data_IF_572969419576
#
_entry.id   IF_572969419576
#
_cell.length_a   1.000
_cell.length_b   1.000
_cell.length_c   1.000
_cell.angle_alpha   90.00
_cell.angle_beta   90.00
_cell.angle_gamma   90.00
#
_symmetry.space_group_name_H-M   'P 1'
#
loop_
_entity.id
_entity.type
_entity.pdbx_description
1 polymer ?
#
# COMPACT_ATOMS: atom_id res chain seq x y z
N UNK A 1 -30.29 20.59 42.73
CA UNK A 1 -30.72 20.68 41.88
C UNK A 1 -29.64 20.89 40.62
N UNK A 2 -28.75 19.72 40.22
CA UNK A 2 -28.03 19.27 39.31
C UNK A 2 -28.35 19.45 38.11
N UNK A 3 -28.55 20.64 37.02
CA UNK A 3 -28.77 20.68 35.76
C UNK A 3 -27.26 19.27 34.98
N UNK A 4 -27.94 18.17 34.61
CA UNK A 4 -27.23 17.42 33.49
C UNK A 4 -27.20 18.04 32.22
N UNK A 5 -25.80 18.74 31.82
CA UNK A 5 -26.28 19.10 30.54
C UNK A 5 -25.61 18.07 29.30
N UNK A 6 -26.68 17.23 28.68
CA UNK A 6 -26.45 16.04 27.86
C UNK A 6 -25.39 16.96 26.95
N UNK A 7 -24.06 16.88 26.81
CA UNK A 7 -23.23 17.18 25.66
C UNK A 7 -24.41 16.40 24.25
N UNK A 8 -24.46 16.51 22.98
CA UNK A 8 -24.74 16.13 21.67
C UNK A 8 -23.30 15.01 22.19
N UNK A 9 -23.75 13.96 21.54
CA UNK A 9 -22.66 12.64 21.62
C UNK A 9 -22.75 13.02 19.81
N UNK A 10 -21.47 13.78 19.24
CA UNK A 10 -21.34 13.36 18.00
C UNK A 10 -21.53 11.62 17.59
N UNK A 11 -22.13 11.49 16.59
CA UNK A 11 -21.80 10.28 16.31
C UNK A 11 -20.49 10.02 15.08
N UNK A 12 -19.18 9.43 15.36
CA UNK A 12 -17.70 9.83 14.89
C UNK A 12 -18.62 9.11 13.90
N UNK A 13 -18.39 9.91 12.75
CA UNK A 13 -18.60 9.47 11.38
C UNK A 13 -17.84 8.28 11.07
N UNK A 14 -18.22 7.14 10.81
CA UNK A 14 -17.29 5.88 10.26
C UNK A 14 -16.45 6.26 9.26
N UNK A 15 -15.69 6.39 9.26
CA UNK A 15 -14.51 6.73 8.53
C UNK A 15 -14.50 5.41 7.24
N UNK A 16 -15.05 6.12 5.98
CA UNK A 16 -15.14 5.25 4.95
C UNK A 16 -13.90 5.54 3.95
N UNK A 17 -13.70 3.95 3.94
CA UNK A 17 -12.42 4.29 2.67
C UNK A 17 -12.90 4.00 1.18
N UNK A 18 -12.50 4.99 0.33
CA UNK A 18 -13.08 5.24 -0.93
C UNK A 18 -11.95 5.05 -1.94
N UNK A 19 -11.69 3.72 -2.54
CA UNK A 19 -10.66 3.52 -3.46
C UNK A 19 -10.89 4.03 -4.84
N UNK A 20 -10.25 4.47 -5.74
CA UNK A 20 -10.53 3.86 -6.89
C UNK A 20 -9.74 2.79 -7.64
N UNK A 21 -9.71 2.02 -8.41
CA UNK A 21 -9.54 0.83 -8.93
C UNK A 21 -8.96 1.42 -10.40
N UNK A 22 -7.36 1.07 -10.25
CA UNK A 22 -7.15 0.72 -11.87
C UNK A 22 -6.33 -0.61 -12.09
N UNK A 23 -6.66 -0.90 -13.44
CA UNK A 23 -6.47 -2.76 -13.98
C UNK A 23 -5.76 -2.33 -14.97
N UNK A 24 -6.11 -3.60 -16.07
CA UNK A 24 -5.53 -4.22 -17.34
C UNK A 24 -6.86 -2.91 -18.07
N UNK A 25 -7.93 -2.90 -17.92
CA UNK A 25 -8.90 -2.46 -18.63
C UNK A 25 -8.67 -0.90 -19.06
N UNK A 26 -8.12 -0.35 -17.46
CA UNK A 26 -7.50 1.19 -17.61
C UNK A 26 -5.92 1.49 -18.09
N UNK A 27 -5.43 0.16 -19.02
CA UNK A 27 -4.21 0.14 -19.50
C UNK A 27 -3.06 -0.47 -18.92
N UNK A 28 -2.91 -0.57 -17.57
CA UNK A 28 -2.37 -1.61 -16.68
C UNK A 28 -1.43 -3.05 -17.80
N UNK A 29 -0.83 -3.10 -17.79
CA UNK A 29 0.24 -4.05 -18.44
C UNK A 29 -0.50 -5.42 -17.84
N UNK A 30 -0.81 -5.16 -16.32
CA UNK A 30 -0.93 -6.93 -16.01
C UNK A 30 -1.20 -6.55 -14.01
N UNK A 31 -2.51 -6.85 -13.71
CA UNK A 31 -3.20 -7.33 -12.04
C UNK A 31 -2.02 -7.04 -11.18
N UNK A 32 -1.16 -7.87 -11.09
CA UNK A 32 -0.09 -8.56 -10.32
C UNK A 32 0.74 -7.78 -10.23
N UNK A 33 0.39 -6.79 -9.10
CA UNK A 33 1.32 -5.30 -8.99
C UNK A 33 2.66 -5.50 -7.61
N UNK A 34 3.77 -6.10 -8.19
CA UNK A 34 4.55 -5.99 -7.17
C UNK A 34 4.98 -5.05 -6.45
N UNK A 35 5.74 -4.04 -7.26
CA UNK A 35 6.28 -2.79 -6.45
C UNK A 35 5.17 -1.79 -6.65
N UNK A 36 5.40 -0.18 -6.41
CA UNK A 36 4.97 0.91 -6.47
C UNK A 36 6.03 2.02 -6.17
N UNK A 37 6.62 2.89 -6.84
CA UNK A 37 7.54 3.85 -6.68
C UNK A 37 6.33 5.26 -7.04
N UNK A 38 6.69 6.39 -6.66
CA UNK A 38 6.42 7.77 -6.99
C UNK A 38 7.70 8.63 -7.13
N UNK A 39 8.23 8.85 -8.60
CA UNK A 39 9.65 9.39 -8.96
C UNK A 39 9.47 11.01 -8.40
N UNK A 40 10.55 11.30 -8.63
CA UNK A 40 10.60 12.86 -7.80
C UNK A 40 9.89 14.30 -8.87
N UNK A 41 9.70 13.11 -10.05
CA UNK A 41 8.88 14.38 -10.83
C UNK A 41 7.50 14.14 -10.73
N UNK A 42 7.03 13.52 -9.77
CA UNK A 42 5.60 13.07 -9.56
C UNK A 42 4.73 11.61 -10.34
N UNK A 43 5.14 11.04 -11.09
CA UNK A 43 4.83 10.09 -11.80
C UNK A 43 5.11 8.71 -10.86
N UNK A 44 3.84 8.15 -11.48
CA UNK A 44 3.94 6.63 -10.35
C UNK A 44 3.88 5.71 -11.28
N UNK A 45 4.96 4.62 -10.84
CA UNK A 45 5.60 3.40 -11.78
C UNK A 45 4.92 2.26 -10.74
N UNK A 46 4.66 1.46 -11.35
CA UNK A 46 4.20 0.16 -11.15
C UNK A 46 4.88 -1.11 -11.65
N UNK A 47 5.54 -2.22 -10.89
CA UNK A 47 5.94 -3.09 -11.16
C UNK A 47 5.48 -4.69 -11.26
N UNK A 48 5.05 -4.35 -12.21
CA UNK A 48 4.20 -5.86 -12.37
C UNK A 48 4.86 -7.03 -13.10
N UNK A 49 3.76 -8.24 -12.51
CA UNK A 49 4.23 -9.55 -13.35
C UNK A 49 4.89 -9.25 -15.29
N UNK A 50 4.19 -9.12 -15.52
CA UNK A 50 4.73 -8.69 -17.10
C UNK A 50 4.84 -7.23 -17.80
N UNK A 51 5.73 -6.70 -17.28
CA UNK A 51 5.81 -5.50 -17.56
C UNK A 51 6.19 -3.91 -16.22
N UNK A 52 6.71 -3.22 -16.57
CA UNK A 52 7.21 -1.77 -15.89
C UNK A 52 5.72 -0.72 -16.68
N UNK A 53 5.18 0.03 -15.44
CA UNK A 53 4.01 0.80 -16.26
C UNK A 53 4.57 2.09 -15.63
N UNK A 54 4.47 3.37 -16.25
CA UNK A 54 4.22 4.74 -15.72
C UNK A 54 3.63 5.37 -16.07
N UNK A 55 2.90 5.84 -15.17
CA UNK A 55 1.76 6.42 -14.80
C UNK A 55 1.74 7.92 -14.59
N UNK A 56 1.13 9.00 -15.47
CA UNK A 56 1.26 10.12 -15.44
C UNK A 56 -0.22 11.15 -14.79
N UNK A 57 -0.80 10.46 -14.22
CA UNK A 57 -2.57 10.76 -13.42
C UNK A 57 -3.26 10.74 -14.46
N UNK A 58 -3.10 9.91 -16.11
CA UNK A 58 -4.22 10.37 -16.78
C UNK A 58 -4.06 8.53 -17.87
N UNK A 59 -3.13 8.53 -17.95
CA UNK A 59 -2.30 7.56 -19.07
C UNK A 59 -1.41 6.82 -18.59
N UNK A 60 -0.89 5.13 -18.60
CA UNK A 60 -0.03 4.40 -18.49
C UNK A 60 1.08 4.12 -20.11
N UNK A 61 2.31 4.58 -19.32
CA UNK A 61 3.25 4.10 -20.80
C UNK A 61 3.27 2.63 -20.52
N UNK A 62 3.56 1.79 -21.07
CA UNK A 62 4.23 0.53 -20.44
C UNK A 62 5.37 0.00 -21.62
N UNK A 63 6.33 -0.55 -20.60
CA UNK A 63 7.65 -0.75 -21.01
C UNK A 63 7.79 -2.45 -20.66
N UNK A 64 8.05 -3.50 -21.70
CA UNK A 64 8.46 -4.52 -21.80
C UNK A 64 9.76 -5.07 -22.40
N UNK A 65 10.32 -5.78 -22.64
CA UNK A 65 11.08 -6.50 -23.33
C UNK A 65 11.03 -6.27 -25.16
N UNK A 66 9.80 -6.36 -25.03
CA UNK A 66 9.44 -6.19 -26.75
C UNK A 66 9.46 -4.98 -27.29
N UNK A 67 9.25 -4.02 -26.30
CA UNK A 67 9.24 -2.28 -26.97
C UNK A 67 10.30 -1.22 -26.14
N UNK A 68 10.95 -1.94 -25.19
CA UNK A 68 11.93 -1.27 -24.27
C UNK A 68 13.40 -2.10 -24.45
N UNK A 69 14.19 -1.38 -23.48
CA UNK A 69 15.25 -1.91 -23.51
C UNK A 69 15.51 -2.65 -22.50
N UNK A 70 14.44 -3.28 -21.35
CA UNK A 70 14.02 -4.07 -20.94
C UNK A 70 14.36 -5.57 -21.12
N UNK A 71 15.31 -6.68 -20.48
CA UNK A 71 15.35 -7.44 -21.12
C UNK A 71 14.43 -8.89 -20.07
N UNK A 72 13.51 -7.90 -19.41
CA UNK A 72 12.73 -9.14 -18.33
C UNK A 72 11.65 -8.47 -18.50
N UNK A 73 10.65 -9.09 -18.27
CA UNK A 73 9.04 -8.43 -17.63
C UNK A 73 8.49 -8.51 -16.47
N UNK A 74 9.28 -9.46 -15.49
CA UNK A 74 8.57 -9.73 -14.29
C UNK A 74 9.48 -8.30 -13.47
N UNK A 75 8.54 -7.43 -12.86
CA UNK A 75 9.58 -6.24 -12.17
C UNK A 75 9.49 -6.73 -10.90
N UNK A 76 9.93 -6.77 -9.73
CA UNK A 76 10.51 -7.38 -8.39
C UNK A 76 10.82 -6.45 -7.52
N UNK A 77 12.15 -5.58 -8.08
CA UNK A 77 12.06 -4.15 -6.93
C UNK A 77 12.13 -3.14 -7.82
N UNK A 78 11.93 -1.46 -7.50
CA UNK A 78 11.78 -0.38 -7.70
C UNK A 78 12.91 0.76 -7.03
N UNK A 79 13.59 1.38 -7.48
CA UNK A 79 13.99 2.63 -6.29
C UNK A 79 14.47 3.55 -7.23
N UNK A 80 14.75 4.83 -6.85
CA UNK A 80 15.21 5.77 -7.91
C UNK A 80 16.54 6.50 -6.74
N UNK A 81 17.43 6.61 -7.57
CA UNK A 81 18.70 6.92 -7.40
C UNK A 81 18.87 8.56 -7.20
N UNK A 82 19.87 9.09 -6.39
CA UNK A 82 20.49 10.06 -6.35
C UNK A 82 20.02 11.62 -7.86
N UNK A 83 20.56 10.50 -8.45
CA UNK A 83 20.67 11.55 -10.03
C UNK A 83 18.99 11.09 -10.77
N UNK A 84 18.18 10.70 -9.97
CA UNK A 84 16.81 10.22 -10.63
C UNK A 84 17.18 9.86 -11.87
N UNK A 85 17.58 8.54 -11.51
CA UNK A 85 17.23 7.65 -12.49
C UNK A 85 16.83 6.08 -12.15
N UNK A 86 16.19 5.66 -12.51
CA UNK A 86 15.00 4.04 -12.12
C UNK A 86 16.02 2.78 -11.98
N UNK A 87 15.61 2.38 -11.03
CA UNK A 87 16.77 1.22 -10.93
C UNK A 87 15.90 0.08 -10.56
N UNK A 88 15.65 -0.89 -11.49
CA UNK A 88 14.41 -1.60 -12.16
C UNK A 88 15.19 -3.26 -11.39
N UNK A 89 15.16 -3.64 -10.51
CA UNK A 89 15.07 -5.54 -10.73
C UNK A 89 13.99 -6.30 -11.33
N UNK A 90 14.69 -7.48 -11.72
CA UNK A 90 13.95 -8.58 -12.24
C UNK A 90 13.92 -9.80 -12.11
N UNK A 91 13.07 -10.59 -12.23
CA UNK A 91 13.90 -11.92 -12.37
C UNK A 91 15.19 -12.55 -12.72
N UNK A 92 15.87 -11.67 -13.39
CA UNK A 92 16.89 -12.29 -14.15
C UNK A 92 17.88 -10.78 -14.54
N UNK A 93 17.60 -10.47 -13.38
CA UNK A 93 18.98 -8.94 -12.97
C UNK A 93 18.55 -7.85 -12.72
N UNK A 94 18.92 -6.58 -13.26
CA UNK A 94 18.85 -5.18 -12.87
C UNK A 94 18.88 -4.28 -14.38
N UNK A 95 18.39 -3.58 -14.53
CA UNK A 95 17.83 -2.34 -15.55
C UNK A 95 18.17 -0.83 -14.90
N UNK A 96 18.26 -0.14 -15.67
CA UNK A 96 18.29 1.34 -15.41
C UNK A 96 17.85 2.08 -16.24
N UNK A 97 17.14 3.06 -15.72
CA UNK A 97 16.10 3.56 -16.53
C UNK A 97 16.28 5.25 -16.39
N UNK A 98 17.07 6.04 -17.02
CA UNK A 98 17.47 7.23 -17.75
C UNK A 98 16.46 8.27 -17.96
N UNK A 99 15.11 9.03 -17.17
CA UNK A 99 14.11 9.71 -17.67
C UNK A 99 14.78 10.92 -18.86
N UNK A 100 16.62 11.33 -19.18
CA UNK A 100 16.49 12.15 -19.65
C UNK A 100 16.63 11.40 -21.18
N UNK A 101 17.14 10.41 -21.22
CA UNK A 101 17.16 9.52 -22.23
C UNK A 101 15.98 8.73 -22.91
N UNK A 102 14.72 8.57 -21.48
CA UNK A 102 13.83 7.21 -21.97
C UNK A 102 14.29 6.38 -22.28
N UNK A 103 15.19 6.29 -21.93
CA UNK A 103 16.36 4.49 -22.20
C UNK A 103 16.64 3.39 -21.33
N UNK A 104 16.42 2.21 -21.22
CA UNK A 104 17.10 1.44 -20.43
C UNK A 104 18.27 1.06 -20.14
N UNK A 105 19.16 0.90 -19.81
CA UNK A 105 20.05 -0.31 -19.78
C UNK A 105 20.18 -1.40 -18.65
N UNK A 106 21.31 -2.09 -19.33
CA UNK A 106 21.48 -3.32 -18.57
C UNK A 106 22.44 -2.92 -17.64
N UNK A 107 22.16 -3.50 -16.28
CA UNK A 107 23.74 -3.48 -15.12
C UNK A 107 24.53 -4.53 -15.13
N UNK A 108 25.49 -4.47 -16.14
CA UNK A 108 26.13 -5.88 -16.49
C UNK A 108 27.51 -5.75 -15.68
N UNK A 109 27.69 -5.27 -14.44
CA UNK A 109 29.04 -4.84 -13.93
C UNK A 109 29.49 -5.67 -13.16
N UNK A 110 30.85 -6.42 -13.13
CA UNK A 110 30.98 -7.59 -12.29
C UNK A 110 31.71 -7.17 -10.90
N UNK A 111 31.62 -7.85 -10.12
CA UNK A 111 31.80 -7.75 -8.37
C UNK A 111 33.30 -8.24 -8.09
N UNK A 112 33.50 -7.46 -7.36
CA UNK A 112 34.82 -8.22 -6.54
C UNK A 112 35.03 -9.53 -6.80
N UNK A 113 33.78 -10.17 -6.73
CA UNK A 113 34.21 -11.59 -6.65
C UNK A 113 33.98 -12.55 -8.22
N UNK A 114 33.75 -11.72 -9.08
CA UNK A 114 33.43 -12.08 -10.36
C UNK A 114 32.34 -12.63 -10.57
N UNK A 115 31.49 -12.23 -9.97
CA UNK A 115 30.25 -12.52 -10.27
C UNK A 115 29.13 -11.07 -10.87
N UNK A 116 28.23 -11.45 -11.53
CA UNK A 116 27.38 -10.61 -12.36
C UNK A 116 25.57 -10.77 -11.87
N UNK A 117 25.13 -9.98 -11.64
CA UNK A 117 23.74 -10.37 -11.00
C UNK A 117 22.74 -10.18 -12.44
N UNK A 118 22.31 -11.72 -12.16
CA UNK A 118 21.85 -12.24 -13.32
C UNK A 118 20.47 -13.06 -12.67
N UNK A 119 20.05 -12.97 -11.33
CA UNK A 119 19.22 -13.62 -10.63
C UNK A 119 18.10 -12.92 -10.05
N UNK A 120 17.11 -13.35 -9.20
CA UNK A 120 16.28 -13.10 -9.09
C UNK A 120 16.39 -11.75 -7.88
N UNK A 121 16.00 -10.02 -8.27
CA UNK A 121 16.49 -9.36 -7.39
C UNK A 121 15.18 -9.13 -6.58
N UNK A 122 15.62 -9.02 -5.16
CA UNK A 122 14.48 -9.28 -4.04
C UNK A 122 14.41 -7.97 -3.52
N UNK A 123 15.41 -6.72 -3.69
CA UNK A 123 14.95 -5.42 -3.16
C UNK A 123 16.19 -4.77 -3.65
N UNK A 124 16.56 -3.09 -3.80
CA UNK A 124 17.07 -2.32 -4.11
C UNK A 124 16.99 -1.02 -3.16
N UNK A 125 17.98 -0.55 -2.79
CA UNK A 125 18.07 0.44 -1.90
C UNK A 125 19.62 1.46 -2.21
N UNK A 126 19.52 2.60 -1.24
CA UNK A 126 20.73 2.96 -0.81
C UNK A 126 21.38 3.56 0.74
N UNK A 127 22.24 3.66 1.00
CA UNK A 127 23.03 4.13 1.82
C UNK A 127 22.82 5.78 2.03
N UNK A 128 23.32 6.12 3.38
CA UNK A 128 23.47 8.05 2.92
C UNK A 128 24.49 8.61 2.51
N UNK A 129 25.59 7.41 1.89
CA UNK A 129 26.14 7.75 0.83
C UNK A 129 26.13 7.87 -0.25
N UNK A 130 25.06 7.34 -0.93
CA UNK A 130 24.16 7.05 -1.84
C UNK A 130 24.92 5.96 -2.58
N UNK A 131 25.47 4.88 -1.91
CA UNK A 131 25.92 3.37 -2.81
C UNK A 131 24.20 2.70 -3.08
N UNK A 132 24.47 2.35 -3.56
CA UNK A 132 23.09 1.45 -4.26
C UNK A 132 23.38 0.07 -3.90
N UNK A 133 22.21 -0.44 -3.12
CA UNK A 133 22.59 -1.66 -2.44
C UNK A 133 21.47 -2.60 -3.17
N UNK A 134 21.64 -3.91 -3.41
CA UNK A 134 20.85 -4.70 -4.43
C UNK A 134 20.89 -5.80 -3.46
N UNK A 135 19.91 -6.55 -3.23
CA UNK A 135 19.98 -7.88 -2.58
C UNK A 135 19.13 -9.04 -3.87
N UNK A 136 19.80 -10.20 -4.17
CA UNK A 136 19.95 -10.94 -4.72
C UNK A 136 19.44 -12.95 -4.37
N UNK A 137 18.51 -13.04 -4.70
CA UNK A 137 18.21 -14.67 -4.69
C UNK A 137 19.74 -15.26 -5.05
N UNK A 138 19.63 -15.97 -4.22
CA UNK A 138 21.48 -17.22 -3.94
C UNK A 138 22.66 -16.72 -4.69
N UNK A 139 22.76 -14.91 -4.83
CA UNK A 139 23.99 -14.62 -5.31
C UNK A 139 24.05 -13.94 -3.66
N UNK A 140 23.70 -13.57 -2.73
CA UNK A 140 23.90 -12.49 -1.66
C UNK A 140 23.35 -10.99 -1.78
N UNK A 141 23.98 -10.19 -1.05
CA UNK A 141 24.12 -8.61 -0.62
C UNK A 141 25.03 -7.84 -1.60
N UNK A 142 24.92 -7.08 -2.87
CA UNK A 142 25.69 -6.47 -3.60
C UNK A 142 25.73 -5.31 -2.82
N UNK A 143 26.66 -4.35 -3.20
CA UNK A 143 26.70 -2.63 -3.42
C UNK A 143 27.57 -2.07 -4.31
N UNK A 144 27.16 -1.25 -4.83
CA UNK A 144 27.34 -0.63 -5.55
C UNK A 144 27.85 1.11 -5.46
N UNK A 145 28.89 1.26 -5.21
CA UNK A 145 29.55 2.59 -4.66
C UNK A 145 30.25 3.87 -5.43
N UNK A 146 30.57 4.62 -4.71
CA UNK A 146 31.09 5.78 -5.40
C UNK A 146 32.14 5.95 -6.69
N UNK A 147 32.93 4.74 -6.45
CA UNK A 147 34.01 4.26 -7.52
C UNK A 147 33.38 3.25 -8.49
N UNK A 148 32.55 3.70 -9.06
CA UNK A 148 31.67 2.84 -9.58
C UNK A 148 32.03 1.24 -9.35
N UNK A 149 32.29 0.44 -8.64
CA UNK A 149 32.56 -0.61 -7.98
C UNK A 149 31.60 -1.21 -7.46
N UNK A 150 31.60 -2.17 -7.93
CA UNK A 150 30.51 -3.91 -7.53
C UNK A 150 31.13 -4.61 -6.44
N UNK A 151 30.72 -4.79 -5.27
CA UNK A 151 30.84 -5.52 -4.18
C UNK A 151 29.93 -6.65 -4.20
N UNK A 152 30.35 -7.92 -3.24
CA UNK A 152 29.63 -8.92 -3.11
C UNK A 152 29.95 -9.23 -1.89
N UNK A 153 29.05 -8.63 -0.78
CA UNK A 153 29.50 -8.89 0.83
C UNK A 153 29.40 -10.28 1.33
N UNK A 154 28.68 -11.16 0.65
CA UNK A 154 27.89 -12.43 1.09
C UNK A 154 27.89 -13.32 0.32
N UNK A 155 29.56 -13.28 -0.56
CA UNK A 155 29.59 -14.84 -1.89
C UNK A 155 30.03 -15.91 -1.52
N UNK A 156 30.75 -15.71 -0.04
CA UNK A 156 31.42 -16.93 0.38
C UNK A 156 30.68 -17.41 1.62
N UNK A 157 29.68 -16.64 2.65
CA UNK A 157 29.04 -16.75 4.02
C UNK A 157 28.38 -18.45 3.91
N UNK A 158 27.95 -18.41 2.42
CA UNK A 158 26.55 -19.46 2.78
C UNK A 158 25.53 -18.92 3.23
N UNK A 159 25.40 -17.54 3.31
CA UNK A 159 23.92 -16.54 3.40
C UNK A 159 23.67 -15.82 2.26
N UNK A 160 23.68 -16.51 1.22
CA UNK A 160 23.53 -15.86 0.09
C UNK A 160 22.05 -15.75 -0.10
N UNK A 161 20.85 -16.04 0.42
CA UNK A 161 19.20 -15.93 0.73
C UNK A 161 18.62 -14.76 0.92
N UNK A 162 19.75 -13.50 0.74
CA UNK A 162 18.68 -12.19 1.47
C UNK A 162 17.68 -12.51 0.82
N UNK A 163 16.32 -11.88 1.59
CA UNK A 163 15.12 -11.44 1.31
C UNK A 163 14.76 -10.21 1.14
N UNK A 164 15.56 -9.34 2.03
CA UNK A 164 15.51 -7.88 2.59
C UNK A 164 16.45 -7.71 3.19
N UNK A 165 17.01 -6.47 3.06
CA UNK A 165 17.74 -5.30 3.87
C UNK A 165 17.24 -3.72 4.37
N UNK A 166 18.08 -3.78 5.48
CA UNK A 166 17.81 -2.08 5.63
C UNK A 166 18.62 -1.80 6.43
N UNK A 167 19.23 -0.06 5.96
CA UNK A 167 20.42 0.09 6.63
C UNK A 167 19.46 1.36 7.41
N UNK A 168 20.14 1.62 8.57
CA UNK A 168 20.04 2.15 9.84
C UNK A 168 21.67 2.65 10.02
N UNK A 169 21.63 3.98 10.13
CA UNK A 169 23.12 4.31 10.53
C UNK A 169 24.43 3.61 10.17
N UNK A 170 25.25 3.32 11.15
CA UNK A 170 26.11 2.47 10.87
C UNK A 170 25.62 0.52 11.14
N UNK A 171 24.63 0.25 10.90
CA UNK A 171 23.75 -0.95 11.17
C UNK A 171 23.24 -1.39 9.67
N UNK A 172 23.50 -2.61 9.21
CA UNK A 172 22.73 -2.96 7.98
C UNK A 172 22.12 -4.56 8.72
N UNK A 173 20.72 -4.49 8.33
CA UNK A 173 19.88 -5.55 8.85
C UNK A 173 19.75 -5.97 7.89
N UNK A 174 20.14 -7.52 7.72
CA UNK A 174 19.54 -8.78 6.68
C UNK A 174 18.76 -9.63 7.19
N UNK A 175 17.44 -9.61 6.65
CA UNK A 175 16.26 -10.88 6.90
C UNK A 175 16.52 -12.01 5.72
N UNK A 176 17.28 -13.21 5.86
CA UNK A 176 17.57 -14.49 5.33
C UNK A 176 16.54 -15.23 5.16
N UNK A 177 16.01 -15.73 4.05
CA UNK A 177 15.00 -16.45 3.50
C UNK A 177 14.50 -17.70 5.07
N UNK A 178 13.72 -17.84 5.31
CA UNK A 178 13.02 -18.79 5.92
C UNK A 178 14.14 -18.88 6.85
N UNK A 179 15.08 -18.44 7.38
CA UNK A 179 15.93 -18.48 8.53
C UNK A 179 15.80 -17.44 9.73
N UNK A 180 16.67 -16.90 9.22
CA UNK A 180 16.24 -15.38 10.68
C UNK A 180 16.35 -13.41 10.24
N UNK A 181 16.25 -13.02 11.16
CA UNK A 181 16.90 -11.54 11.10
C UNK A 181 17.74 -11.68 11.25
N UNK A 182 19.54 -11.07 10.86
CA UNK A 182 20.65 -10.38 11.18
C UNK A 182 20.93 -9.12 11.17
N UNK A 183 21.98 -8.75 11.82
CA UNK A 183 22.80 -7.43 11.61
C UNK A 183 24.24 -7.55 11.82
N UNK A 184 24.86 -6.78 10.91
CA UNK A 184 26.44 -6.26 10.87
C UNK A 184 26.28 -5.13 11.21
N UNK A 185 27.64 -4.18 11.44
CA UNK A 185 27.89 -2.98 11.66
C UNK A 185 29.47 -2.98 11.07
N UNK A 186 29.69 -0.93 10.87
CA UNK A 186 30.50 -0.88 10.11
C UNK A 186 30.56 -1.70 9.07
N UNK A 187 30.10 -1.36 7.75
CA UNK A 187 29.81 -1.63 6.47
C UNK A 187 30.54 -2.79 6.31
N UNK A 188 29.86 -4.36 7.29
CA UNK A 188 30.36 -5.70 7.02
C UNK A 188 32.07 -5.73 7.91
N UNK A 189 32.39 -4.76 8.86
CA UNK A 189 33.90 -5.21 9.49
C UNK A 189 33.38 -6.26 10.56
N UNK A 190 32.18 -6.61 11.02
CA UNK A 190 31.91 -7.23 12.11
C UNK A 190 31.30 -8.38 11.63
N UNK A 191 31.07 -9.51 12.11
CA UNK A 191 30.53 -10.65 11.38
C UNK A 191 29.16 -10.60 12.00
N UNK A 192 28.16 -10.86 10.75
CA UNK A 192 27.29 -11.36 11.13
C UNK A 192 26.37 -11.58 12.28
N UNK A 193 25.66 -11.10 13.04
CA UNK A 193 24.99 -12.08 14.66
C UNK A 193 23.08 -11.65 13.89
N UNK A 194 23.03 -13.15 14.54
CA UNK A 194 21.11 -13.24 14.77
C UNK A 194 20.61 -12.21 15.70
N UNK A 195 19.77 -11.84 15.37
CA UNK A 195 19.40 -10.66 15.93
C UNK A 195 18.28 -11.45 17.31
N UNK A 196 18.59 -11.26 18.79
CA UNK A 196 18.12 -11.35 19.94
C UNK A 196 17.19 -10.29 20.73
N UNK A 197 15.99 -10.52 21.23
CA UNK A 197 15.35 -9.69 21.47
C UNK A 197 15.96 -9.77 22.90
N UNK A 198 15.65 -8.68 24.47
CA UNK A 198 15.59 -8.06 25.14
C UNK A 198 16.01 -9.53 26.37
N UNK A 199 15.15 -10.29 25.94
CA UNK A 199 15.04 -11.79 26.83
C UNK A 199 16.12 -12.71 26.50
N UNK A 200 17.07 -12.89 25.03
CA UNK A 200 17.64 -13.25 24.34
C UNK A 200 16.88 -14.16 23.64
N UNK A 201 15.83 -14.52 23.14
CA UNK A 201 14.88 -14.64 22.07
C UNK A 201 15.14 -14.84 20.42
N UNK A 202 15.73 -15.90 19.87
CA UNK A 202 15.73 -15.19 18.44
C UNK A 202 14.32 -15.13 17.53
N UNK A 203 13.71 -14.35 18.00
CA UNK A 203 12.26 -14.00 17.47
C UNK A 203 11.84 -14.21 16.12
N UNK A 204 12.78 -14.29 14.86
CA UNK A 204 12.59 -14.65 13.78
C UNK A 204 13.05 -15.95 13.38
N UNK A 205 13.41 -16.83 14.22
CA UNK A 205 13.90 -17.93 14.07
C UNK A 205 13.39 -18.89 12.92
N UNK A 206 13.51 -19.25 11.65
CA UNK A 206 12.66 -20.09 10.95
C UNK A 206 11.59 -18.97 10.03
N UNK A 207 11.01 -17.90 10.20
CA UNK A 207 10.29 -16.98 9.91
C UNK A 207 10.89 -16.48 8.29
N UNK A 208 9.92 -15.83 7.45
CA UNK A 208 10.18 -15.46 6.44
C UNK A 208 9.39 -14.28 6.32
N UNK A 209 10.69 -12.46 6.46
CA UNK A 209 10.37 -12.08 6.71
C UNK A 209 10.17 -10.79 5.47
N UNK A 210 8.94 -10.32 5.26
CA UNK A 210 8.77 -9.74 4.02
C UNK A 210 8.95 -8.09 3.71
N UNK A 211 8.78 -7.32 4.72
CA UNK A 211 8.94 -6.21 5.22
C UNK A 211 9.25 -5.50 6.26
N UNK A 212 10.06 -4.56 5.80
CA UNK A 212 9.86 -3.76 7.16
C UNK A 212 9.87 -2.01 6.76
N UNK A 213 9.51 -1.45 7.70
CA UNK A 213 9.43 0.26 7.94
C UNK A 213 10.21 0.53 9.71
N UNK A 214 10.65 2.06 9.67
CA UNK A 214 11.24 2.08 10.76
C UNK A 214 10.11 3.16 11.14
N UNK A 215 9.43 3.38 12.15
CA UNK A 215 8.81 4.06 12.78
C UNK A 215 8.88 5.34 13.79
N UNK A 216 8.21 5.62 14.68
CA UNK A 216 8.42 7.01 15.53
C UNK A 216 8.56 6.04 17.23
N UNK A 217 9.29 6.51 17.76
CA UNK A 217 10.53 6.24 19.22
C UNK A 217 11.16 5.22 19.31
N UNK A 218 12.00 5.51 17.99
CA UNK A 218 13.39 4.39 18.02
C UNK A 218 12.46 2.82 17.76
N UNK A 219 11.74 2.82 16.70
CA UNK A 219 11.09 1.41 16.97
C UNK A 219 11.04 0.96 15.04
N UNK A 220 11.32 -0.74 14.93
CA UNK A 220 11.01 -0.57 13.49
C UNK A 220 9.48 -2.11 13.52
N UNK A 221 8.96 -2.14 12.21
CA UNK A 221 8.02 -2.91 12.33
C UNK A 221 8.42 -4.07 11.39
N UNK A 222 7.91 -5.05 11.76
CA UNK A 222 8.66 -6.32 10.73
C UNK A 222 6.95 -7.05 10.85
N UNK A 223 7.00 -7.06 9.03
CA UNK A 223 6.21 -8.00 8.30
C UNK A 223 6.68 -8.91 8.06
N UNK A 224 6.04 -10.37 8.51
CA UNK A 224 6.38 -11.64 8.18
C UNK A 224 5.25 -12.37 7.89
N UNK A 225 5.66 -13.90 7.57
CA UNK A 225 4.47 -14.92 6.98
C UNK A 225 3.55 -14.89 8.52
N UNK A 226 4.46 -14.78 9.67
CA UNK A 226 3.72 -15.23 10.51
C UNK A 226 2.70 -13.94 11.62
N UNK A 227 3.28 -12.83 11.32
CA UNK A 227 2.62 -11.46 11.42
C UNK A 227 3.41 -10.62 11.33
N UNK A 228 2.59 -9.30 12.17
CA UNK A 228 3.54 -7.95 12.54
C UNK A 228 4.06 -7.59 13.97
N UNK A 229 5.62 -7.93 13.72
CA UNK A 229 5.93 -7.68 15.20
C UNK A 229 6.74 -6.23 14.82
N UNK A 230 7.05 -5.48 16.43
CA UNK A 230 7.44 -4.32 16.69
C UNK A 230 9.00 -4.66 17.42
N UNK A 231 9.91 -3.94 16.87
CA UNK A 231 11.30 -4.19 17.80
C UNK A 231 11.62 -2.70 18.42
N UNK A 232 11.34 -2.48 19.67
CA UNK A 232 12.25 -1.28 20.16
C UNK A 232 13.49 -1.42 20.58
N UNK A 233 14.19 -0.51 19.57
CA UNK A 233 15.23 -0.71 19.63
C UNK A 233 16.33 0.01 21.14
N UNK A 234 15.64 0.89 21.67
CA UNK A 234 16.00 1.47 22.71
C UNK A 234 16.16 0.18 23.71
N UNK A 235 15.06 -0.69 24.20
CA UNK A 235 14.97 -1.51 24.99
C UNK A 235 15.01 -3.00 24.87
N UNK A 236 15.08 -3.42 23.58
CA UNK A 236 15.60 -4.60 22.83
C UNK A 236 14.44 -5.52 22.81
N UNK A 237 12.96 -4.85 22.91
CA UNK A 237 11.81 -5.48 23.05
C UNK A 237 11.32 -6.11 22.38
N UNK A 238 10.85 -6.85 21.72
CA UNK A 238 10.12 -7.09 20.81
C UNK A 238 8.59 -7.26 21.20
N UNK A 239 7.52 -6.75 20.66
CA UNK A 239 5.90 -6.93 20.57
C UNK A 239 5.50 -7.62 19.33
N UNK A 240 4.37 -8.56 19.41
CA UNK A 240 3.84 -9.23 18.48
C UNK A 240 2.59 -7.88 18.45
N UNK A 241 2.29 -7.22 17.12
CA UNK A 241 0.83 -6.48 16.98
C UNK A 241 -0.28 -7.06 16.15
N UNK A 242 0.10 -7.90 15.53
CA UNK A 242 -0.51 -8.63 14.40
C UNK A 242 -0.30 -10.11 14.05
N UNK A 243 -1.24 -10.72 14.02
CA UNK A 243 -1.53 -13.08 14.05
C UNK A 243 -2.14 -12.86 12.35
N UNK A 244 -1.23 -12.66 10.77
CA UNK A 244 -1.50 -12.43 9.99
C UNK A 244 -0.65 -12.79 8.83
N UNK A 245 -0.77 -13.37 7.92
CA UNK A 245 0.14 -13.29 7.16
C UNK A 245 0.56 -11.92 6.33
N UNK A 246 1.53 -11.12 6.57
CA UNK A 246 1.86 -9.34 6.46
C UNK A 246 2.46 -9.45 5.50
N UNK A 247 2.40 -8.59 4.27
CA UNK A 247 3.28 -8.54 3.33
C UNK A 247 3.99 -6.81 3.13
N UNK A 248 3.36 -6.32 3.23
CA UNK A 248 3.84 -4.99 3.04
C UNK A 248 3.62 -3.86 4.04
N UNK A 249 4.19 -3.15 4.68
CA UNK A 249 4.01 -1.93 5.41
C UNK A 249 4.34 -0.68 5.01
N UNK A 250 3.46 0.35 4.94
CA UNK A 250 3.47 1.91 4.77
C UNK A 250 2.52 2.94 5.82
N UNK A 251 3.69 3.64 6.76
CA UNK A 251 3.26 4.48 7.74
C UNK A 251 2.17 5.66 6.71
N UNK A 252 0.88 5.87 6.69
CA UNK A 252 0.12 7.21 6.63
C UNK A 252 0.19 7.82 7.31
N UNK A 253 0.29 8.35 8.32
CA UNK A 253 1.08 9.49 9.73
C UNK A 253 1.98 8.69 10.48
N UNK A 254 2.14 9.39 11.68
CA UNK A 254 3.33 8.74 12.47
C UNK A 254 2.04 7.81 13.88
N UNK A 255 1.08 7.76 13.16
CA UNK A 255 -0.13 6.88 14.40
C UNK A 255 -1.14 5.81 13.38
N UNK A 256 -0.41 5.72 12.06
CA UNK A 256 -1.44 5.09 11.41
C UNK A 256 -0.75 4.22 10.19
N UNK A 257 -0.34 3.07 11.03
CA UNK A 257 0.33 1.96 10.37
C UNK A 257 -0.69 0.90 9.29
N UNK A 258 -0.72 0.98 7.90
CA UNK A 258 -0.93 0.44 6.82
C UNK A 258 -0.58 -0.98 6.42
N UNK A 259 -1.42 -2.08 6.62
CA UNK A 259 -0.66 -2.99 7.18
C UNK A 259 -1.18 -4.36 5.99
N UNK A 260 -0.56 -4.28 4.92
CA UNK A 260 -1.01 -5.60 3.89
C UNK A 260 -0.69 -6.45 3.74
N UNK A 261 -1.78 -7.21 3.71
CA UNK A 261 -2.04 -9.14 4.20
C UNK A 261 -2.75 -9.82 3.17
N UNK A 262 -2.38 -10.62 3.26
CA UNK A 262 -3.00 -12.15 2.07
C UNK A 262 -4.70 -12.04 2.44
N UNK A 263 -5.31 -11.58 3.41
CA UNK A 263 -6.57 -11.41 3.57
C UNK A 263 -7.49 -9.89 3.86
N UNK A 264 -6.25 -8.75 3.36
CA UNK A 264 -7.12 -7.48 3.18
C UNK A 264 -5.95 -6.60 4.17
N UNK A 265 -6.58 -5.13 3.61
CA UNK A 265 -5.94 -4.27 4.23
C UNK A 265 -6.36 -3.95 5.93
N UNK A 266 -5.35 -4.23 6.88
CA UNK A 266 -5.43 -3.80 7.99
C UNK A 266 -4.97 -2.06 8.22
N UNK A 267 -5.66 -1.20 8.97
CA UNK A 267 -5.16 -0.11 9.11
C UNK A 267 -5.26 -0.45 11.31
N UNK A 268 -3.88 -0.07 11.61
CA UNK A 268 -3.19 -0.07 12.73
C UNK A 268 -3.14 1.49 13.11
N UNK A 269 -3.52 1.64 14.24
CA UNK A 269 -3.39 2.94 15.02
C UNK A 269 -2.85 2.75 16.43
N UNK A 270 -1.60 3.23 16.68
CA UNK A 270 -0.38 2.76 17.13
C UNK A 270 -0.65 3.86 18.69
N UNK A 271 -1.31 4.82 18.31
CA UNK A 271 -1.45 5.32 19.82
C UNK A 271 -2.62 4.62 20.30
N UNK A 272 -3.33 4.03 19.92
CA UNK A 272 -4.63 3.14 20.42
C UNK A 272 -4.66 1.88 20.78
N UNK A 273 -3.35 1.71 20.02
CA UNK A 273 -2.50 0.00 20.25
C UNK A 273 -3.63 -0.78 19.78
N UNK A 274 -4.15 -0.77 18.70
CA UNK A 274 -5.43 -1.44 17.67
C UNK A 274 -5.30 -1.32 16.43
N UNK A 275 -5.89 -2.40 15.68
CA UNK A 275 -6.64 -2.48 14.35
C UNK A 275 -7.55 -1.70 14.65
N UNK A 276 -7.65 -0.39 13.64
CA UNK A 276 -9.18 0.30 13.59
C UNK A 276 -9.93 -0.10 12.32
N UNK A 277 -9.32 -0.62 11.15
CA UNK A 277 -10.28 -1.10 10.19
C UNK A 277 -9.65 -2.77 9.87
N UNK A 278 -10.11 -3.33 9.36
CA UNK A 278 -10.21 -4.25 7.83
C UNK A 278 -10.78 -3.98 7.09
N UNK A 279 -9.79 -3.51 5.72
CA UNK A 279 -10.65 -3.54 4.21
C UNK A 279 -10.53 -4.58 3.70
N UNK A 280 -11.15 -5.46 3.47
CA UNK A 280 -11.47 -6.31 2.30
C UNK A 280 -12.45 -6.25 0.93
N UNK A 281 -12.47 -6.82 -0.22
CA UNK A 281 -13.32 -6.37 -1.16
C UNK A 281 -14.70 -6.81 -0.81
N UNK A 282 -15.65 -5.90 -1.56
CA UNK A 282 -16.86 -5.96 -1.04
C UNK A 282 -17.42 -6.00 -2.57
N UNK A 283 -18.53 -7.12 -3.37
CA UNK A 283 -19.03 -7.05 -4.23
C UNK A 283 -20.19 -5.98 -4.75
N UNK A 284 -20.87 -5.80 -3.34
CA UNK A 284 -21.70 -4.76 -3.61
C UNK A 284 -21.21 -2.88 -3.41
N UNK A 285 -19.70 -3.18 -2.92
CA UNK A 285 -19.44 -1.37 -2.96
C UNK A 285 -18.23 -1.42 -4.24
N UNK A 286 -18.27 -0.85 -4.69
CA UNK A 286 -17.88 -0.28 -6.41
C UNK A 286 -16.56 0.41 -5.62
N UNK A 287 -16.55 1.00 -4.55
CA UNK A 287 -15.55 1.92 -3.88
C UNK A 287 -14.60 0.68 -3.26
N UNK A 288 -14.77 -0.21 -2.72
CA UNK A 288 -14.33 -1.39 -2.24
C UNK A 288 -12.65 -1.89 -2.15
N UNK A 289 -11.82 -2.38 -1.96
CA UNK A 289 -10.85 -2.80 -2.52
C UNK A 289 -10.69 -3.98 -3.67
N UNK A 290 -10.22 -3.77 -4.98
CA UNK A 290 -10.44 -4.79 -5.56
C UNK A 290 -9.78 -5.96 -5.16
N UNK A 291 -9.04 -6.61 -4.20
CA UNK A 291 -8.39 -7.44 -4.22
C UNK A 291 -8.18 -7.78 -2.54
N UNK A 292 -8.16 -9.09 -1.87
CA UNK A 292 -7.61 -9.18 -0.50
C UNK A 292 -6.64 -8.87 -0.43
N UNK A 293 -5.25 -9.94 -1.96
CA UNK A 293 -4.17 -9.94 -1.35
C UNK A 293 -3.29 -8.74 -1.36
N UNK A 294 -2.73 -7.95 -0.88
CA UNK A 294 -2.13 -6.70 -0.85
C UNK A 294 -0.92 -6.75 -0.46
N UNK A 295 0.00 -6.95 -2.18
CA UNK A 295 1.31 -7.12 -2.34
C UNK A 295 2.18 -5.39 -2.37
N UNK A 296 1.47 -4.53 -2.37
CA UNK A 296 2.51 -3.41 -2.71
C UNK A 296 2.24 -1.85 -2.00
N UNK A 297 2.50 -1.13 -1.03
CA UNK A 297 1.75 0.17 -0.35
C UNK A 297 3.05 1.00 -1.07
N UNK A 298 2.59 2.48 -1.35
CA UNK A 298 2.97 3.49 -1.77
C UNK A 298 2.32 4.70 -1.02
N UNK A 299 2.88 5.50 -0.34
CA UNK A 299 2.36 6.61 0.05
C UNK A 299 2.82 7.70 -1.01
N UNK A 300 2.04 8.53 -1.42
CA UNK A 300 2.25 9.62 -2.53
C UNK A 300 3.12 10.77 -1.69
N UNK A 301 3.40 11.55 -2.21
CA UNK A 301 3.52 13.27 -2.06
C UNK A 301 2.37 13.65 -1.37
N UNK A 302 1.26 13.71 -2.23
CA UNK A 302 -0.36 14.23 -2.09
C UNK A 302 -0.75 13.55 -0.52
N UNK A 303 -0.01 12.76 0.22
CA UNK A 303 -0.59 11.50 1.01
C UNK A 303 -1.76 11.10 0.67
N UNK A 304 -1.74 11.03 -0.94
CA UNK A 304 -2.37 9.27 -0.87
C UNK A 304 -1.95 8.03 -0.79
N UNK A 305 -2.57 7.09 -0.71
CA UNK A 305 -2.19 5.87 -0.88
C UNK A 305 -2.23 4.81 -1.83
N UNK A 306 -1.44 4.47 -2.67
CA UNK A 306 -1.12 3.46 -3.37
C UNK A 306 -1.13 2.06 -3.08
N UNK A 307 -2.06 0.98 -3.77
CA UNK A 307 -2.30 -0.39 -2.98
C UNK A 307 -2.07 -1.14 -4.15
N UNK A 308 -1.08 -1.98 -4.19
CA UNK A 308 -1.25 -2.90 -5.32
C UNK A 308 -1.53 -4.07 -4.91
N UNK A 309 -2.23 -4.80 -5.87
CA UNK A 309 -2.84 -6.35 -5.20
C UNK A 309 -2.33 -7.46 -6.09
N UNK A 310 -2.60 -8.46 -6.05
CA UNK A 310 -2.55 -10.02 -6.59
C UNK A 310 -2.92 -9.93 -7.71
N UNK A 311 -4.59 -9.77 -7.71
CA UNK A 311 -5.19 -10.14 -8.99
C UNK A 311 -6.08 -8.99 -9.06
N UNK A 312 -6.49 -7.91 -8.24
CA UNK A 312 -6.89 -6.45 -8.93
C UNK A 312 -6.40 -5.04 -9.46
N UNK A 313 -5.26 -5.06 -9.71
CA UNK A 313 -4.60 -4.05 -10.40
C UNK A 313 -4.02 -3.68 -8.96
N UNK A 314 -4.35 -2.10 -9.27
CA UNK A 314 -4.06 -1.23 -8.20
C UNK A 314 -5.21 -0.42 -7.66
N UNK A 315 -5.30 -0.05 -6.44
CA UNK A 315 -6.03 0.70 -5.77
C UNK A 315 -5.39 2.09 -5.35
N UNK A 316 -6.31 3.50 -5.10
CA UNK A 316 -5.94 4.39 -4.71
C UNK A 316 -6.73 4.94 -3.77
N UNK A 317 -6.76 5.70 -2.53
CA UNK A 317 -6.86 6.20 -1.64
C UNK A 317 -6.64 7.51 -1.76
N UNK A 318 -7.54 8.87 -2.29
CA UNK A 318 -6.76 9.85 -2.55
C UNK A 318 -6.48 10.66 -0.80
N UNK A 319 -5.53 11.82 -0.74
CA UNK A 319 -5.90 12.48 0.29
C UNK A 319 -6.98 13.24 0.00
N UNK A 320 -7.91 13.45 1.27
CA UNK A 320 -9.46 13.89 1.03
C UNK A 320 -9.50 15.44 1.64
N UNK A 321 -9.19 15.98 1.07
CA UNK A 321 -9.58 17.38 1.16
C UNK A 321 -11.12 17.47 0.68
N UNK A 322 -12.25 16.82 1.09
CA UNK A 322 -13.77 17.23 0.39
C UNK A 322 -14.56 17.54 1.61
N UNK A 323 -15.00 18.58 1.61
CA UNK A 323 -16.23 19.01 2.24
C UNK A 323 -17.48 18.53 2.08
N UNK A 324 -17.13 17.53 1.12
CA UNK A 324 -18.54 16.18 1.08
C UNK A 324 -18.51 15.31 1.55
N UNK A 325 -19.17 15.08 2.18
CA UNK A 325 -19.55 13.55 2.53
C UNK A 325 -20.31 12.58 1.33
N UNK A 326 -19.55 11.65 1.15
CA UNK A 326 -20.11 10.50 0.17
C UNK A 326 -20.95 9.60 0.48
N UNK A 327 -22.37 9.65 0.19
CA UNK A 327 -23.27 9.14 0.55
C UNK A 327 -23.06 7.80 -0.42
N UNK A 328 -22.98 6.34 0.14
CA UNK A 328 -23.00 5.24 -0.59
C UNK A 328 -24.11 4.58 -0.12
N UNK A 329 -25.29 3.65 -0.45
CA UNK A 329 -26.11 2.84 0.29
C UNK A 329 -25.73 1.13 0.79
N UNK A 330 -25.43 0.71 1.70
CA UNK A 330 -25.07 -0.21 1.78
C UNK A 330 -25.68 -1.38 1.83
N UNK A 331 -25.77 -2.73 1.80
CA UNK A 331 -26.52 -4.20 2.08
C UNK A 331 -28.11 -3.63 1.49
N UNK A 332 -28.36 -3.38 2.06
CA UNK A 332 -30.24 -3.45 2.00
C UNK A 332 -30.77 -2.78 0.92
N UNK A 333 -30.08 -2.22 0.35
CA UNK A 333 -30.50 -1.21 -0.76
C UNK A 333 -29.82 -1.24 -1.99
N UNK A 334 -29.99 -2.78 -2.25
CA UNK A 334 -29.73 -3.07 -3.76
C UNK A 334 -31.08 -2.55 -4.89
N UNK A 335 -32.01 -2.09 -4.25
CA UNK A 335 -33.06 -1.47 -5.06
C UNK A 335 -33.03 -0.41 -5.01
N UNK A 336 -31.82 0.89 -4.30
CA UNK A 336 -31.69 2.23 -4.52
C UNK A 336 -31.33 2.57 -5.51
N UNK A 337 -31.98 3.78 -6.50
CA UNK A 337 -31.51 4.11 -7.66
C UNK A 337 -30.61 4.60 -7.85
N UNK A 338 -29.50 4.56 -8.93
CA UNK A 338 -27.93 5.21 -9.45
C UNK A 338 -28.35 6.25 -9.67
N UNK A 339 -29.68 7.04 -10.40
CA UNK A 339 -29.66 8.54 -10.43
C UNK A 339 -30.49 9.09 -9.35
N UNK A 340 -30.20 9.50 -8.64
CA UNK A 340 -31.20 10.70 -7.68
C UNK A 340 -31.22 11.93 -8.82
N UNK A 341 -32.63 12.41 -8.88
CA UNK A 341 -33.26 13.52 -9.82
C UNK A 341 -33.38 14.57 -8.93
N UNK A 342 -33.80 14.44 -7.51
CA UNK A 342 -34.49 15.39 -6.44
C UNK A 342 -33.89 15.09 -5.45
N UNK A 343 -33.59 16.48 -4.30
CA UNK A 343 -33.57 15.89 -2.83
C UNK A 343 -34.15 17.28 -2.14
N UNK A 344 -35.13 16.94 -1.56
CA UNK A 344 -35.69 17.90 -0.26
C UNK A 344 -35.16 17.89 1.35
N UNK A 345 -35.18 18.38 2.07
CA UNK A 345 -35.05 18.27 3.12
C UNK A 345 -36.12 18.44 4.24
N UNK A 346 -36.60 17.59 5.16
CA UNK A 346 -37.58 17.50 6.19
C UNK A 346 -37.51 18.61 7.02
N UNK A 347 -38.50 19.30 7.69
CA UNK A 347 -38.20 19.73 8.69
C UNK A 347 -37.80 18.97 9.39
N UNK A 348 -37.77 17.96 10.23
CA UNK A 348 -36.93 16.66 11.02
C UNK A 348 -35.68 16.69 11.01
N UNK A 349 -35.18 17.43 10.09
CA UNK A 349 -33.79 17.22 8.98
C UNK A 349 -33.38 16.01 8.27
N UNK A 350 -34.33 14.98 8.09
CA UNK A 350 -34.16 13.94 6.84
C UNK A 350 -34.38 14.29 5.89
N UNK A 351 -33.77 13.82 4.53
CA UNK A 351 -33.99 14.46 3.61
C UNK A 351 -34.43 12.91 2.32
N UNK A 352 -35.39 13.74 1.78
CA UNK A 352 -36.02 12.77 0.41
C UNK A 352 -35.29 12.76 -0.50
N UNK A 353 -34.99 11.30 -0.82
CA UNK A 353 -34.43 11.44 -2.25
C UNK A 353 -35.30 10.39 -3.40
N UNK A 354 -35.53 11.71 -4.54
CA UNK A 354 -36.06 11.31 -5.93
C UNK A 354 -35.64 10.55 -6.70
N UNK A 355 -35.86 9.18 -7.19
CA UNK A 355 -34.78 8.43 -8.32
C UNK A 355 -35.03 8.44 -9.47
N UNK A 356 -34.55 8.13 -10.69
CA UNK A 356 -35.08 8.13 -11.94
C UNK A 356 -35.64 6.87 -12.03
N UNK A 357 -35.50 5.65 -11.35
CA UNK A 357 -35.70 4.48 -11.79
C UNK A 357 -36.53 3.27 -10.57
N UNK A 358 -36.26 3.95 -9.42
CA UNK A 358 -36.55 3.21 -7.93
C UNK A 358 -37.59 3.84 -7.28
N UNK A 359 -38.02 5.36 -7.26
CA UNK A 359 -39.28 5.71 -6.57
C UNK A 359 -38.55 6.85 -5.82
N UNK A 360 -39.18 6.65 -4.66
CA UNK A 360 -38.60 7.34 -3.06
C UNK A 360 -38.43 7.05 -2.39
N UNK A 361 -37.33 7.73 -1.94
CA UNK A 361 -36.44 7.35 -0.55
C UNK A 361 -36.41 8.51 0.24
N UNK A 362 -36.36 8.31 1.89
CA UNK A 362 -36.11 8.78 3.03
C UNK A 362 -34.64 8.60 3.54
N UNK A 363 -33.91 9.40 3.65
CA UNK A 363 -32.54 9.06 4.30
C UNK A 363 -32.50 10.10 5.47
N UNK A 364 -32.10 9.41 6.81
CA UNK A 364 -31.87 10.09 8.24
C UNK A 364 -30.26 10.35 7.87
N UNK A 365 -29.53 11.21 7.97
CA UNK A 365 -28.22 11.30 8.04
C UNK A 365 -27.88 11.86 9.10
N UNK A 366 -28.58 11.52 10.59
CA UNK A 366 -27.45 10.75 11.90
C UNK A 366 -28.14 9.80 12.08
N UNK A 367 -28.20 8.20 11.58
CA UNK A 367 -27.97 7.64 11.45
C UNK A 367 -27.67 6.71 10.31
N UNK A 368 -27.85 7.75 9.32
CA UNK A 368 -27.11 7.09 8.07
C UNK A 368 -27.97 6.00 7.31
N UNK A 369 -29.29 5.61 8.10
CA UNK A 369 -30.26 4.90 7.87
C UNK A 369 -30.91 5.38 6.26
N UNK A 370 -31.23 4.65 5.47
CA UNK A 370 -31.94 5.19 4.38
C UNK A 370 -33.60 3.90 4.12
N UNK A 371 -34.65 4.44 3.92
CA UNK A 371 -35.97 3.65 3.64
C UNK A 371 -36.55 3.90 2.49
N UNK A 372 -36.93 2.94 2.01
CA UNK A 372 -37.58 2.99 0.81
C UNK A 372 -39.06 3.45 1.03
N UNK A 373 -39.58 4.52 0.23
CA UNK A 373 -41.37 5.11 0.44
C UNK A 373 -41.75 4.51 -0.82
N UNK A 374 -42.53 3.37 -0.52
CA UNK A 374 -43.67 2.42 -0.95
C UNK A 374 -44.61 2.74 -0.99
N UNK A 375 -45.43 3.54 -1.79
CA UNK A 375 -46.77 4.06 -2.21
C UNK A 375 -47.41 4.06 -3.96
N UNK A 376 -48.64 3.24 -3.37
CA UNK A 376 -48.87 2.75 -5.27
C UNK A 376 -49.24 4.15 -5.88
N UNK A 377 -49.50 5.33 -5.57
CA UNK A 377 -49.44 6.35 -6.34
C UNK A 377 -48.03 7.13 -6.78
N UNK A 378 -47.15 6.75 -6.38
CA UNK A 378 -45.30 7.42 -6.56
C UNK A 378 -44.77 6.19 -7.75
N UNK A 379 -44.97 6.94 -8.26
CA UNK A 379 -43.76 6.00 -9.61
C UNK A 379 -42.33 6.30 -9.40
N UNK A 380 -42.13 5.29 -10.29
CA UNK A 380 -40.49 4.73 -9.90
C UNK A 380 -39.67 5.92 -10.63
N UNK A 381 -40.00 6.74 -11.37
CA UNK A 381 -39.46 7.87 -11.90
C UNK A 381 -40.00 9.31 -11.26
N UNK A 382 -39.44 9.69 -10.12
CA UNK A 382 -39.30 11.19 -9.65
C UNK A 382 -39.03 12.45 -10.42
N UNK A 383 -39.60 12.80 -10.85
CA UNK A 383 -38.92 13.92 -11.27
C UNK A 383 -38.91 15.50 -10.54
N UNK A 384 -39.87 15.62 -9.18
CA UNK A 384 -39.80 16.89 -8.63
C UNK A 384 -39.71 16.45 -7.65
N UNK A 385 -39.38 17.51 -6.37
CA UNK A 385 -39.75 17.20 -4.58
C UNK A 385 -39.92 18.93 -4.46
N UNK A 386 -40.98 19.01 -3.66
CA UNK A 386 -41.33 20.17 -2.99
C UNK A 386 -42.12 19.74 -1.45
N UNK A 387 -41.67 20.37 -0.87
CA UNK A 387 -42.08 20.50 0.98
C UNK A 387 -42.99 21.82 0.81
N UNK A 388 -44.05 21.40 0.97
CA UNK A 388 -44.99 22.90 1.81
C UNK A 388 -45.85 22.70 3.25
N UNK A 389 -44.84 23.33 3.79
CA UNK A 389 -45.39 22.84 5.72
C UNK A 389 -45.14 21.32 5.90
N UNK A 390 -45.84 20.15 6.25
CA UNK A 390 -45.74 19.23 6.85
C UNK A 390 -45.96 18.47 5.69
N UNK A 391 -46.18 18.82 4.44
CA UNK A 391 -46.49 17.98 2.87
C UNK A 391 -45.64 18.05 2.17
N UNK A 392 -45.28 16.64 1.65
CA UNK A 392 -44.34 16.97 0.53
C UNK A 392 -44.95 16.38 -0.88
N UNK A 393 -44.89 17.55 -1.62
CA UNK A 393 -45.28 17.06 -2.92
C UNK A 393 -44.67 15.90 -3.60
N UNK A 394 -44.88 15.29 -4.49
CA UNK A 394 -44.31 14.60 -5.09
C UNK A 394 -44.71 14.50 -6.79
N UNK A 395 -43.42 14.68 -7.53
CA UNK A 395 -43.87 15.00 -8.87
C UNK A 395 -43.25 14.08 -10.07
#
# INVERSE_FOLDING_TARGET
MCILTALPSYAQNAVHYYFRTMDIRNGLSQNTVYQILQDRKGFMWFGTKDGLNRYDGLSYRVYKKENSGLGKNFITALYEDYEGNIWIGTDGGVYIYNPMLDSFTAFDQTSDKGTVIKDFVTMIGSDEYDNIWISVENQGLFCYGSGKKLRNYLHDSGMANVARFWLNENTCWLALYADNLYYTKDNFETPLQPFKDADGNEVFKGDIINWQVNGPHNCAYIASVNGLTEINFTTGRTRRLLDAYVRVLQFKSDDELWVGTESGLYIYNLTNDKVTHLLVPDQDDSYALSDNAIYSLCRDKENGMWIGSYFGGVNYYPYQWTYFEKFYPRDDLRNFGRRVREICESNDGTLWIGTEDKGLFNYDPASGKIVPFDHPVIYKNVHGLCLDGDDLWVG
#
